data_IF_396841954828
#
_entry.id   IF_396841954828
#
_cell.length_a   1.000
_cell.length_b   1.000
_cell.length_c   1.000
_cell.angle_alpha   90.00
_cell.angle_beta   90.00
_cell.angle_gamma   90.00
#
_symmetry.space_group_name_H-M   'P 1'
#
loop_
_entity.id
_entity.type
_entity.pdbx_description
1 polymer ?
#
# COMPACT_ATOMS: atom_id res chain seq x y z
N UNK A 1 -12.24 5.49 -7.38
CA UNK A 1 -12.56 4.79 -6.44
C UNK A 1 -13.49 5.02 -5.65
N UNK A 2 -14.69 4.43 -5.17
CA UNK A 2 -15.42 5.19 -4.13
C UNK A 2 -16.09 3.98 -3.19
N UNK A 3 -16.69 4.26 -1.74
CA UNK A 3 -17.33 3.14 -1.92
C UNK A 3 -19.10 2.80 -2.25
N UNK A 4 -19.19 1.60 -2.28
CA UNK A 4 -20.04 0.95 -3.41
C UNK A 4 -22.04 1.73 -3.45
N UNK A 5 -21.85 2.10 -2.17
CA UNK A 5 -23.45 2.56 -2.17
C UNK A 5 -23.40 4.47 -2.78
N UNK A 6 -22.30 4.90 -3.24
CA UNK A 6 -22.08 6.06 -4.02
C UNK A 6 -22.04 5.70 -5.30
N UNK A 7 -21.08 4.43 -6.09
CA UNK A 7 -21.17 4.18 -7.29
C UNK A 7 -22.07 3.89 -8.31
N UNK A 8 -22.88 4.61 -9.37
CA UNK A 8 -23.85 4.86 -10.19
C UNK A 8 -23.33 3.56 -11.48
N UNK A 9 -24.60 2.91 -11.67
CA UNK A 9 -24.30 2.15 -12.80
C UNK A 9 -23.35 2.68 -13.80
N UNK A 10 -23.90 3.61 -14.47
CA UNK A 10 -22.74 4.33 -15.39
C UNK A 10 -21.32 4.04 -15.59
N UNK A 11 -20.78 4.39 -13.66
CA UNK A 11 -20.03 4.28 -13.32
C UNK A 11 -18.90 2.77 -13.17
N UNK A 12 -19.86 1.74 -12.94
CA UNK A 12 -19.55 0.20 -12.85
C UNK A 12 -19.32 -0.35 -14.57
N UNK A 13 -19.86 0.65 -15.37
CA UNK A 13 -19.35 0.34 -17.18
C UNK A 13 -18.51 1.21 -17.62
N UNK A 14 -18.45 2.05 -17.18
CA UNK A 14 -17.18 3.03 -17.71
C UNK A 14 -16.04 1.96 -17.21
N UNK A 15 -15.99 1.47 -16.03
CA UNK A 15 -14.66 0.62 -15.68
C UNK A 15 -14.71 -0.73 -16.18
N UNK A 16 -15.73 -1.12 -16.53
CA UNK A 16 -15.68 -2.45 -17.41
C UNK A 16 -15.45 -2.13 -18.90
N UNK A 17 -15.58 -0.87 -19.83
CA UNK A 17 -15.26 -0.47 -21.11
C UNK A 17 -13.64 0.07 -20.49
N UNK A 18 -13.22 0.33 -19.41
CA UNK A 18 -11.65 0.48 -19.50
C UNK A 18 -11.01 -0.46 -19.32
N UNK A 19 -11.69 -1.73 -19.00
CA UNK A 19 -10.69 -3.12 -19.10
C UNK A 19 -10.61 -4.06 -19.96
N UNK A 20 -9.74 -4.41 -20.83
CA UNK A 20 -9.47 -5.55 -21.77
C UNK A 20 -9.40 -7.34 -20.80
N UNK A 21 -9.72 -7.83 -21.41
CA UNK A 21 -10.15 -9.73 -20.86
C UNK A 21 -9.19 -10.29 -21.79
N UNK A 22 -7.44 -10.01 -21.23
CA UNK A 22 -6.36 -10.83 -21.98
C UNK A 22 -6.33 -12.63 -21.40
N UNK A 23 -6.48 -13.38 -22.71
CA UNK A 23 -6.22 -14.55 -22.66
C UNK A 23 -4.83 -15.16 -22.01
N UNK A 24 -4.77 -15.92 -20.80
CA UNK A 24 -3.51 -16.26 -19.64
C UNK A 24 -2.53 -17.12 -20.57
N UNK A 25 -1.07 -16.72 -20.13
CA UNK A 25 0.04 -17.16 -20.68
C UNK A 25 0.15 -18.91 -20.64
N UNK A 26 0.02 -19.80 -21.79
CA UNK A 26 -0.17 -21.39 -21.56
C UNK A 26 0.73 -21.49 -20.54
N UNK A 27 2.37 -21.03 -20.52
CA UNK A 27 3.40 -21.66 -20.15
C UNK A 27 3.46 -21.03 -18.29
N UNK A 28 2.36 -20.21 -18.10
CA UNK A 28 2.63 -20.03 -16.65
C UNK A 28 1.19 -20.91 -16.09
N UNK A 29 -0.19 -20.69 -16.87
CA UNK A 29 -1.12 -20.94 -16.51
C UNK A 29 -2.03 -21.68 -17.29
N UNK A 30 -1.47 -23.04 -17.40
CA UNK A 30 -2.12 -24.01 -18.15
C UNK A 30 -3.43 -24.43 -18.15
N UNK A 31 -3.93 -24.32 -17.51
CA UNK A 31 -5.86 -24.42 -17.63
C UNK A 31 -6.12 -23.35 -18.50
N UNK A 32 -5.56 -22.33 -18.94
CA UNK A 32 -6.18 -21.40 -19.27
C UNK A 32 -6.77 -20.24 -18.44
N UNK A 33 -7.23 -19.04 -18.62
CA UNK A 33 -7.81 -17.86 -17.71
C UNK A 33 -8.11 -16.97 -18.64
N UNK A 34 -8.21 -15.70 -18.20
CA UNK A 34 -8.39 -14.26 -19.00
C UNK A 34 -7.82 -13.25 -17.56
N UNK A 35 -7.24 -12.89 -17.69
CA UNK A 35 -6.46 -11.36 -17.37
C UNK A 35 -6.92 -10.07 -17.37
N UNK A 36 -7.22 -9.06 -16.18
CA UNK A 36 -8.18 -7.94 -16.31
C UNK A 36 -7.13 -6.66 -16.75
N UNK A 37 -6.67 -6.72 -17.51
CA UNK A 37 -5.85 -5.72 -18.28
C UNK A 37 -6.45 -3.92 -17.94
N UNK A 38 -6.23 -3.22 -17.04
CA UNK A 38 -6.30 -1.70 -17.45
C UNK A 38 -5.03 -1.06 -16.75
N UNK A 39 -5.42 0.54 -17.03
CA UNK A 39 -4.35 1.68 -16.76
C UNK A 39 -4.44 2.52 -15.87
N UNK A 40 -4.23 2.35 -14.60
CA UNK A 40 -5.06 3.26 -13.87
C UNK A 40 -4.52 4.78 -14.38
N UNK A 41 -5.46 5.48 -14.08
CA UNK A 41 -5.25 6.93 -13.99
C UNK A 41 -3.97 7.24 -13.02
N UNK A 42 -3.54 8.84 -13.52
CA UNK A 42 -2.54 9.65 -13.22
C UNK A 42 -3.22 10.40 -11.93
N UNK A 43 -2.07 11.05 -11.01
CA UNK A 43 -2.54 11.82 -10.29
C UNK A 43 -3.57 11.63 -8.77
N UNK A 44 -3.89 10.20 -8.96
CA UNK A 44 -5.00 10.05 -7.89
C UNK A 44 -4.35 9.51 -6.79
N UNK A 45 -4.27 9.38 -5.43
CA UNK A 45 -3.63 9.89 -4.57
C UNK A 45 -4.03 7.76 -3.87
N UNK A 46 -3.39 7.44 -3.40
CA UNK A 46 -3.05 5.97 -2.89
C UNK A 46 -2.22 6.52 -1.76
N UNK A 47 -2.52 4.96 -1.00
CA UNK A 47 -2.04 4.69 0.30
C UNK A 47 -1.63 2.86 0.06
N UNK A 48 -0.85 2.54 -0.31
CA UNK A 48 0.16 0.89 -0.32
C UNK A 48 0.32 0.79 1.44
N UNK A 49 0.35 -0.53 1.63
CA UNK A 49 0.26 -0.78 2.80
C UNK A 49 0.69 -2.55 2.51
N UNK A 50 1.43 -2.97 3.59
CA UNK A 50 1.46 -4.21 4.13
C UNK A 50 1.89 -4.71 5.18
N UNK A 51 1.22 -5.93 5.72
CA UNK A 51 1.81 -6.81 6.67
C UNK A 51 1.86 -7.68 6.52
N UNK A 52 3.59 -7.88 7.21
CA UNK A 52 4.45 -9.21 7.43
C UNK A 52 4.61 -9.61 9.05
N UNK A 53 4.74 -10.58 8.97
CA UNK A 53 5.16 -11.76 10.38
C UNK A 53 6.82 -11.74 10.45
N UNK A 54 7.10 -11.24 11.60
CA UNK A 54 8.63 -11.55 11.56
C UNK A 54 9.18 -12.76 12.97
N UNK A 55 9.24 -13.65 12.48
CA UNK A 55 9.40 -14.29 14.13
C UNK A 55 10.47 -13.40 14.82
N UNK A 56 9.74 -13.98 16.15
CA UNK A 56 10.55 -13.29 17.65
C UNK A 56 10.16 -11.62 17.75
N UNK A 57 9.58 -10.98 16.44
CA UNK A 57 8.48 -9.79 17.26
C UNK A 57 7.18 -9.83 17.13
N UNK A 58 6.62 -10.69 15.67
CA UNK A 58 5.02 -11.06 15.46
C UNK A 58 4.77 -10.06 14.25
N UNK A 59 3.41 -9.63 13.95
CA UNK A 59 2.96 -8.83 13.04
C UNK A 59 3.29 -7.62 13.21
N UNK A 60 3.62 -6.52 12.06
CA UNK A 60 4.66 -5.37 11.67
C UNK A 60 3.43 -5.00 10.25
N UNK A 61 3.31 -3.82 10.38
CA UNK A 61 2.56 -2.83 9.32
C UNK A 61 3.66 -1.75 8.51
N UNK A 62 3.52 -1.97 7.07
CA UNK A 62 4.35 -0.79 6.29
C UNK A 62 3.33 -0.28 5.38
N UNK A 63 3.16 1.11 5.55
CA UNK A 63 2.63 2.17 4.59
C UNK A 63 3.56 3.36 4.46
N UNK A 64 2.93 3.47 2.71
CA UNK A 64 3.60 4.27 2.20
C UNK A 64 2.81 4.93 1.47
N UNK A 65 2.37 6.24 1.82
CA UNK A 65 1.56 7.19 0.55
C UNK A 65 2.34 7.78 -0.43
N UNK A 66 1.42 8.16 -1.66
CA UNK A 66 1.76 8.77 -2.39
C UNK A 66 0.35 8.52 -3.64
N UNK A 67 1.19 9.02 -5.07
CA UNK A 67 0.42 9.14 -5.95
C UNK A 67 0.30 8.25 -7.04
N UNK A 68 -0.43 7.78 -7.92
CA UNK A 68 -0.71 7.00 -9.30
C UNK A 68 0.24 8.34 -10.11
N UNK A 69 1.15 7.61 -11.16
CA UNK A 69 1.47 8.87 -12.16
C UNK A 69 1.02 8.11 -13.35
N UNK A 70 0.60 9.47 -14.46
CA UNK A 70 0.54 9.15 -15.48
C UNK A 70 1.78 9.53 -16.84
N UNK A 71 2.04 8.39 -17.41
CA UNK A 71 3.16 8.23 -17.99
C UNK A 71 3.04 8.96 -19.80
N UNK A 72 4.17 9.65 -20.17
CA UNK A 72 3.92 9.74 -21.67
C UNK A 72 3.63 7.98 -22.46
N UNK A 73 2.59 8.41 -23.47
CA UNK A 73 2.20 7.13 -24.26
C UNK A 73 3.45 6.30 -24.63
N UNK A 74 4.22 6.82 -25.28
CA UNK A 74 5.52 6.06 -25.75
C UNK A 74 6.25 5.55 -24.42
N UNK A 75 6.43 5.97 -23.66
CA UNK A 75 7.28 5.87 -22.51
C UNK A 75 6.66 4.40 -21.51
N UNK A 76 5.36 4.51 -21.53
CA UNK A 76 4.62 3.57 -20.80
C UNK A 76 4.24 2.35 -21.99
N UNK A 77 4.47 2.37 -22.84
CA UNK A 77 4.21 1.07 -24.46
C UNK A 77 5.64 0.44 -24.06
N UNK A 78 6.47 1.18 -23.71
CA UNK A 78 7.93 0.31 -24.10
C UNK A 78 8.16 -0.31 -22.48
N UNK A 79 7.56 0.47 -21.19
CA UNK A 79 8.09 -0.30 -20.08
C UNK A 79 7.25 -1.70 -20.28
N UNK A 80 5.89 -1.34 -20.35
CA UNK A 80 4.81 -2.33 -20.05
C UNK A 80 4.34 -3.33 -21.07
N UNK A 81 5.44 -3.42 -22.26
CA UNK A 81 6.00 -4.26 -22.95
C UNK A 81 6.69 -5.68 -22.35
N UNK A 82 7.57 -4.51 -22.06
CA UNK A 82 9.01 -5.53 -21.35
C UNK A 82 8.47 -6.28 -20.01
N UNK A 83 7.56 -6.04 -19.40
CA UNK A 83 6.85 -6.23 -17.98
C UNK A 83 6.15 -7.92 -18.21
N UNK A 84 5.09 -7.49 -18.48
CA UNK A 84 3.89 -7.55 -18.39
C UNK A 84 2.53 -7.46 -19.21
N UNK A 85 2.69 -7.27 -20.42
CA UNK A 85 0.93 -6.67 -21.08
C UNK A 85 -0.13 -7.30 -21.15
N UNK A 86 0.12 -8.11 -20.76
CA UNK A 86 -1.67 -8.48 -20.27
C UNK A 86 -1.91 -7.94 -19.04
N UNK A 87 -1.56 -7.85 -18.33
CA UNK A 87 -1.49 -7.56 -17.01
C UNK A 87 -2.21 -5.68 -16.30
N UNK A 88 -3.16 -5.25 -15.44
CA UNK A 88 -2.87 -4.15 -15.13
C UNK A 88 -1.62 -3.80 -14.27
N UNK A 89 -1.72 -2.16 -14.29
CA UNK A 89 -0.46 -1.41 -14.38
C UNK A 89 -0.85 -0.71 -13.71
N UNK A 90 -0.47 0.05 -12.44
CA UNK A 90 -0.46 1.16 -11.74
C UNK A 90 1.11 1.83 -11.49
N UNK A 91 1.58 2.71 -12.10
CA UNK A 91 2.44 3.44 -11.85
C UNK A 91 2.50 4.08 -10.50
N UNK A 92 3.36 4.35 -9.66
CA UNK A 92 3.19 4.65 -8.34
C UNK A 92 4.46 5.33 -7.81
N UNK A 93 4.22 6.77 -7.32
CA UNK A 93 5.37 7.21 -6.90
C UNK A 93 4.68 7.77 -5.62
N UNK A 94 5.68 7.63 -4.58
CA UNK A 94 5.89 7.64 -2.97
C UNK A 94 5.95 8.50 -2.89
N UNK A 95 5.68 9.64 -1.71
CA UNK A 95 5.66 10.79 -0.76
C UNK A 95 7.14 10.21 -0.53
N UNK A 96 8.27 11.06 -0.52
CA UNK A 96 9.63 11.32 0.19
C UNK A 96 10.02 12.09 1.35
N UNK A 97 10.69 11.63 2.28
CA UNK A 97 10.70 12.93 3.22
C UNK A 97 12.13 13.34 3.61
N UNK A 98 12.78 12.36 2.64
CA UNK A 98 14.34 13.10 2.74
C UNK A 98 15.18 11.91 4.02
N UNK A 99 14.53 11.00 4.78
CA UNK A 99 14.89 10.17 6.02
C UNK A 99 14.59 8.95 5.95
N UNK A 100 15.35 8.34 6.57
CA UNK A 100 15.05 6.87 6.47
C UNK A 100 14.73 5.93 5.30
N UNK A 101 13.58 4.95 5.22
CA UNK A 101 13.41 4.43 4.07
C UNK A 101 12.74 5.36 3.25
N UNK A 102 12.42 6.73 3.08
CA UNK A 102 11.54 7.85 2.58
C UNK A 102 12.66 8.64 2.04
N UNK A 103 13.57 7.97 2.01
CA UNK A 103 15.13 9.00 1.39
C UNK A 103 15.27 9.33 -0.23
N UNK A 104 14.57 7.99 -1.13
CA UNK A 104 14.42 8.21 -2.55
C UNK A 104 13.33 6.96 -2.50
N UNK A 105 12.89 7.15 -3.81
CA UNK A 105 12.13 5.94 -4.39
C UNK A 105 12.66 4.48 -4.20
N UNK A 106 14.14 4.38 -4.89
CA UNK A 106 14.57 2.97 -4.43
C UNK A 106 14.80 2.59 -3.27
N UNK A 107 14.89 3.66 -1.85
CA UNK A 107 14.93 2.98 -0.98
C UNK A 107 13.45 2.65 -0.32
N UNK A 108 12.08 3.12 -0.57
CA UNK A 108 10.97 2.29 -0.72
C UNK A 108 10.98 1.50 -1.04
N UNK A 109 11.28 1.06 -2.41
CA UNK A 109 11.12 -0.09 -3.14
C UNK A 109 12.13 -1.29 -1.57
N UNK A 110 13.25 -0.71 -1.65
CA UNK A 110 14.61 -2.16 -0.60
C UNK A 110 13.86 -2.70 0.30
N UNK A 111 13.20 -1.08 1.04
CA UNK A 111 12.58 -1.42 2.53
C UNK A 111 11.47 -2.34 2.46
N UNK A 112 10.54 -2.64 1.14
CA UNK A 112 9.53 -3.44 1.33
C UNK A 112 9.36 -4.98 1.43
N UNK A 113 8.79 -5.32 2.17
CA UNK A 113 8.81 -6.76 3.14
C UNK A 113 8.13 -8.02 2.16
N UNK A 114 8.33 -7.36 1.36
CA UNK A 114 7.31 -8.55 0.38
C UNK A 114 7.39 -8.31 -1.00
N UNK A 115 6.93 -9.41 -1.96
CA UNK A 115 6.79 -9.51 -3.25
C UNK A 115 5.35 -8.50 -3.58
N UNK A 116 4.34 -8.35 -2.46
CA UNK A 116 2.99 -7.78 -2.87
C UNK A 116 2.87 -6.89 -1.91
N UNK A 117 2.22 -5.73 -2.47
CA UNK A 117 1.80 -4.77 -1.58
C UNK A 117 -0.24 -4.93 -1.66
N UNK A 118 -1.12 -3.66 -1.19
CA UNK A 118 -2.13 -3.83 -0.99
C UNK A 118 -2.41 -1.83 -1.46
N UNK A 119 -3.16 -1.54 -2.37
CA UNK A 119 -3.44 0.06 -2.79
C UNK A 119 -4.78 0.20 -2.27
N UNK A 120 -4.45 1.26 -1.49
CA UNK A 120 -5.95 2.08 -0.82
C UNK A 120 -6.10 3.40 -1.51
N UNK A 121 -7.34 3.71 -2.40
CA UNK A 121 -7.68 4.70 -2.59
C UNK A 121 -7.75 5.73 -1.48
N UNK A 122 -6.87 7.18 -1.24
CA UNK A 122 -6.49 8.28 -0.46
C UNK A 122 -5.37 8.19 0.05
N UNK A 123 -5.31 9.46 0.91
CA UNK A 123 -4.08 9.51 2.10
C UNK A 123 -4.37 8.76 3.29
N UNK A 124 -4.80 7.79 3.33
CA UNK A 124 -5.35 6.94 4.76
C UNK A 124 -4.00 6.23 5.87
N UNK A 125 -3.05 6.60 5.46
CA UNK A 125 -1.94 6.17 6.58
C UNK A 125 -2.04 6.77 7.98
N UNK A 126 -2.72 7.58 8.00
CA UNK A 126 -3.17 7.86 9.39
C UNK A 126 -4.12 7.07 10.16
N UNK A 127 -5.61 6.73 9.10
CA UNK A 127 -6.18 5.62 9.61
C UNK A 127 -6.11 4.28 9.99
N UNK A 128 -4.85 3.83 9.28
CA UNK A 128 -3.98 2.78 9.38
C UNK A 128 -2.91 2.39 10.25
N UNK A 129 -2.25 3.78 10.85
CA UNK A 129 -1.89 3.92 12.41
C UNK A 129 -2.19 3.85 13.57
N UNK A 130 -4.14 4.60 13.68
CA UNK A 130 -4.60 4.09 14.36
C UNK A 130 -5.06 2.48 14.74
N UNK A 131 -5.54 2.37 13.70
CA UNK A 131 -6.05 0.94 13.91
C UNK A 131 -4.90 -0.03 14.36
N UNK A 132 -3.75 0.29 13.48
CA UNK A 132 -2.59 -0.70 14.20
C UNK A 132 -2.10 -0.54 15.36
N UNK A 133 -2.17 0.51 16.49
CA UNK A 133 -2.19 0.75 17.29
C UNK A 133 -3.26 -0.08 18.13
N UNK A 134 -4.35 0.11 17.87
CA UNK A 134 -5.63 -0.92 18.20
C UNK A 134 -5.45 -1.86 18.58
N UNK A 135 -4.42 -2.54 17.29
CA UNK A 135 -4.29 -3.93 17.42
C UNK A 135 -3.23 -4.62 18.11
N UNK A 136 -2.41 -3.38 18.63
CA UNK A 136 -0.92 -3.56 18.83
C UNK A 136 0.02 -4.39 17.59
N UNK A 137 -0.15 -3.87 16.69
CA UNK A 137 0.76 -4.24 15.74
C UNK A 137 2.06 -2.99 14.89
N UNK A 138 3.14 -2.86 15.82
CA UNK A 138 3.67 -2.24 14.97
C UNK A 138 4.16 -1.29 13.88
N UNK A 139 4.48 0.00 13.69
CA UNK A 139 4.22 0.27 12.37
C UNK A 139 5.58 0.85 11.65
N UNK A 140 6.20 -0.47 11.31
CA UNK A 140 7.69 -0.34 11.02
C UNK A 140 8.38 0.29 9.74
N UNK A 141 7.49 0.76 9.12
CA UNK A 141 7.66 2.18 8.13
C UNK A 141 6.57 2.67 7.68
N UNK A 142 6.83 4.21 7.72
CA UNK A 142 5.67 4.73 6.83
C UNK A 142 6.42 6.20 7.08
N UNK A 143 5.66 6.90 5.99
CA UNK A 143 6.08 8.40 5.39
C UNK A 143 4.55 9.53 5.81
N UNK A 144 4.06 8.99 6.74
CA UNK A 144 3.04 9.95 7.34
C UNK A 144 3.69 10.88 7.94
N UNK A 145 2.94 12.06 8.18
CA UNK A 145 3.37 13.29 8.76
C UNK A 145 3.17 13.50 10.28
N UNK A 146 4.33 13.31 11.43
CA UNK A 146 3.89 12.87 12.62
C UNK A 146 2.88 13.56 13.25
N UNK A 147 2.74 14.92 13.03
CA UNK A 147 1.10 15.11 13.83
C UNK A 147 0.04 14.38 13.22
N UNK A 148 -0.23 13.84 12.86
CA UNK A 148 -1.72 12.87 12.11
C UNK A 148 -1.57 12.10 12.89
N UNK A 149 -0.15 11.40 13.88
CA UNK A 149 0.38 10.04 14.57
C UNK A 149 -0.97 10.37 15.62
N UNK A 150 -2.17 9.46 15.32
CA UNK A 150 -2.63 9.20 16.38
C UNK A 150 -2.84 8.18 16.87
N UNK A 151 -2.86 7.52 18.44
CA UNK A 151 -2.50 6.16 19.08
C UNK A 151 -3.34 6.54 20.56
N UNK A 152 -3.62 5.60 21.09
CA UNK A 152 -4.07 5.72 22.65
C UNK A 152 -2.87 6.77 23.34
N UNK A 153 -3.34 6.96 24.08
CA UNK A 153 -2.01 7.95 25.02
C UNK A 153 -1.08 7.58 25.97
N UNK A 154 -1.61 6.20 26.05
CA UNK A 154 -0.69 5.55 27.20
C UNK A 154 0.66 5.22 26.09
N UNK A 155 0.81 5.86 24.71
CA UNK A 155 1.57 5.20 24.28
C UNK A 155 2.85 6.60 24.54
N UNK A 156 2.28 7.87 24.41
CA UNK A 156 3.27 8.71 24.94
C UNK A 156 3.97 8.35 26.34
N UNK A 157 3.64 7.91 27.29
CA UNK A 157 4.31 7.11 28.32
C UNK A 157 5.14 6.11 28.08
N UNK A 158 5.58 5.36 26.88
CA UNK A 158 6.51 4.99 26.26
C UNK A 158 7.63 5.39 25.81
N UNK A 159 7.87 6.98 25.57
CA UNK A 159 8.56 7.32 24.99
C UNK A 159 8.25 8.87 24.24
N UNK A 160 8.99 9.76 24.03
CA UNK A 160 8.62 10.88 22.92
C UNK A 160 9.13 10.37 21.24
N UNK A 161 10.27 9.35 21.12
CA UNK A 161 10.21 8.38 19.75
C UNK A 161 9.08 7.83 19.12
N UNK A 162 8.79 8.59 18.21
CA UNK A 162 7.50 8.11 17.89
C UNK A 162 7.36 6.49 17.15
N UNK A 163 8.55 5.99 16.76
CA UNK A 163 8.84 4.69 16.80
C UNK A 163 9.20 3.92 17.64
N UNK A 164 10.00 4.11 18.44
CA UNK A 164 10.07 3.45 20.01
C UNK A 164 9.08 2.70 20.45
N UNK A 165 8.02 4.30 20.57
CA UNK A 165 7.04 4.08 21.68
C UNK A 165 6.14 3.35 21.49
N UNK A 166 6.00 3.15 19.94
CA UNK A 166 5.09 1.79 19.42
C UNK A 166 6.02 0.71 19.34
N UNK A 167 6.93 0.46 19.14
CA UNK A 167 7.58 -0.91 19.59
C UNK A 167 7.24 -1.26 21.09
N UNK A 168 7.47 -0.70 22.04
CA UNK A 168 7.35 -0.96 23.28
C UNK A 168 5.93 -0.69 23.92
N UNK A 169 5.50 0.04 23.33
CA UNK A 169 3.54 -0.26 23.79
C UNK A 169 3.46 -1.40 23.05
N UNK A 170 3.58 -1.91 21.90
CA UNK A 170 2.52 -3.13 21.47
C UNK A 170 3.58 -4.36 22.22
N UNK A 171 4.68 -4.28 22.18
CA UNK A 171 5.36 -5.26 22.98
C UNK A 171 4.80 -5.65 24.72
N UNK A 172 4.63 -4.42 25.21
CA UNK A 172 4.05 -4.31 27.06
C UNK A 172 2.52 -4.71 26.44
N UNK A 173 1.51 -4.37 25.60
CA UNK A 173 0.15 -4.65 25.87
C UNK A 173 0.18 -6.18 25.37
N UNK A 174 0.68 -6.36 23.86
CA UNK A 174 0.81 -7.72 23.26
C UNK A 174 -0.47 -7.63 22.63
N UNK A 175 -1.23 -9.20 21.84
CA UNK A 175 -2.23 -9.11 21.09
C UNK A 175 -3.55 -9.28 22.02
N UNK A 176 -4.94 -8.52 21.47
CA UNK A 176 -5.90 -8.29 21.78
C UNK A 176 -6.66 -9.21 22.50
N UNK A 177 -6.89 -9.99 21.74
CA UNK A 177 -7.34 -11.38 22.12
C UNK A 177 -6.85 -12.60 22.70
N UNK A 178 -5.75 -13.26 22.93
CA UNK A 178 -4.82 -14.33 23.31
C UNK A 178 -3.77 -13.74 23.12
N UNK A 179 -2.63 -14.18 24.09
CA UNK A 179 -1.11 -14.73 23.95
C UNK A 179 -0.88 -15.87 24.15
#
# INVERSE_FOLDING_TARGET
MKPHWEISQQEADACLAATEWCPAIHEYFRGGGYSSRFLTEGGVPFTMTRVNIIKGLGPVLQIAEGWSVELPKAMHDQLDARTNSTWPTTWFAPRLTGKGPFTDVYSVMANWGANHGVLTIGHVGADFITLAAMLRIPVCMHNVEEAKIYRPSAWAAHGMDIEGQDYRACQNYGPLYKR
#
